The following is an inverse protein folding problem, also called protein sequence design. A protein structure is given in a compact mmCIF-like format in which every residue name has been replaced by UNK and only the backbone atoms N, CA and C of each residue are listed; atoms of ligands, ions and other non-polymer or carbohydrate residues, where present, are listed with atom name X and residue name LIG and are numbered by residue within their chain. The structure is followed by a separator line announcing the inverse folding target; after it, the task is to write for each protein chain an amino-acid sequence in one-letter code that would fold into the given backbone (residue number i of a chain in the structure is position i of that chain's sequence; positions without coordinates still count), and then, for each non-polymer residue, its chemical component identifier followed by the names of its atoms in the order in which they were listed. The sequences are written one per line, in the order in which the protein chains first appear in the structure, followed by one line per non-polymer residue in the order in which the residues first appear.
data_IF_269678009123
#
_entry.id   IF_269678009123
#
_cell.length_a   1.000
_cell.length_b   1.000
_cell.length_c   1.000
_cell.angle_alpha   90.00
_cell.angle_beta   90.00
_cell.angle_gamma   90.00
#
_symmetry.space_group_name_H-M   'P 1'
#
loop_
_entity.id
_entity.type
_entity.pdbx_description
1 polymer ?
#
# COMPACT_ATOMS: atom_id res chain seq x y z
N UNK A 1 -19.86 17.16 5.72
CA UNK A 1 -19.33 15.72 5.83
C UNK A 1 -18.75 15.46 6.85
N UNK A 2 -18.09 16.31 8.05
CA UNK A 2 -18.05 16.16 9.42
C UNK A 2 -18.77 15.79 10.11
N UNK A 3 -20.54 16.45 10.09
CA UNK A 3 -21.34 16.73 10.90
C UNK A 3 -22.11 14.83 10.33
N UNK A 4 -22.63 14.60 9.27
CA UNK A 4 -23.06 13.47 8.70
C UNK A 4 -22.16 12.27 9.70
N UNK A 5 -21.23 12.19 9.83
CA UNK A 5 -19.84 11.16 10.00
C UNK A 5 -20.38 11.17 11.47
N UNK A 6 -20.49 12.40 12.31
CA UNK A 6 -20.93 12.31 13.58
C UNK A 6 -21.98 11.78 14.14
N UNK A 7 -22.96 11.78 13.52
CA UNK A 7 -24.42 11.65 13.08
C UNK A 7 -24.75 9.72 13.42
N UNK A 8 -23.80 9.78 12.66
CA UNK A 8 -23.78 8.32 12.34
C UNK A 8 -22.71 7.16 13.07
N UNK A 9 -21.81 7.79 14.14
CA UNK A 9 -20.86 7.33 14.84
C UNK A 9 -19.77 6.95 13.91
N UNK A 10 -19.90 7.76 12.88
CA UNK A 10 -18.84 7.25 11.64
C UNK A 10 -17.86 7.67 12.03
N UNK A 11 -16.04 7.79 11.33
CA UNK A 11 -15.27 8.24 11.34
C UNK A 11 -14.74 8.66 9.76
N UNK A 12 -14.47 10.48 9.83
CA UNK A 12 -14.19 11.17 9.64
C UNK A 12 -12.58 11.40 9.29
N UNK A 13 -12.04 11.29 7.95
CA UNK A 13 -10.79 11.77 7.45
C UNK A 13 -10.24 12.75 6.81
N UNK A 14 -9.59 13.37 7.43
CA UNK A 14 -9.42 14.53 6.13
C UNK A 14 -7.70 14.13 5.05
N UNK A 15 -8.01 14.15 4.34
CA UNK A 15 -6.89 13.38 2.94
C UNK A 15 -5.37 14.43 2.83
N UNK A 16 -5.83 16.01 3.26
CA UNK A 16 -4.83 16.53 3.43
C UNK A 16 -4.04 17.05 4.74
N UNK A 17 -4.29 15.89 5.21
CA UNK A 17 -4.20 16.18 7.08
C UNK A 17 -2.19 15.62 6.40
N UNK A 18 -1.29 16.46 6.98
CA UNK A 18 -0.35 15.76 6.33
C UNK A 18 0.54 14.93 7.76
N UNK A 19 -0.11 14.91 8.67
CA UNK A 19 0.36 13.26 9.69
C UNK A 19 -0.23 11.91 9.09
N UNK A 20 -1.89 12.21 8.32
CA UNK A 20 -2.28 11.08 7.78
C UNK A 20 -1.74 9.87 7.19
N UNK A 21 -1.58 8.66 7.46
CA UNK A 21 -0.90 7.40 6.48
C UNK A 21 -2.14 6.26 6.24
N UNK A 22 -1.58 6.37 4.99
CA UNK A 22 -2.10 5.04 4.15
C UNK A 22 -1.44 3.90 3.81
N UNK A 23 -1.37 2.80 4.25
CA UNK A 23 -0.36 2.03 3.83
C UNK A 23 -1.42 1.10 3.18
N UNK A 24 -0.49 1.13 1.65
CA UNK A 24 -1.29 -0.13 0.85
C UNK A 24 -0.85 -1.28 0.99
N UNK A 25 0.30 -1.64 1.59
CA UNK A 25 0.80 -3.13 1.85
C UNK A 25 0.03 -3.22 3.59
N UNK A 26 -0.81 -2.63 4.15
CA UNK A 26 -1.61 -3.49 4.90
C UNK A 26 -2.73 -4.36 5.66
N UNK A 27 -1.23 -5.40 6.48
CA UNK A 27 -2.40 -6.79 6.43
C UNK A 27 -3.27 -6.61 7.74
N UNK A 28 -4.52 -6.72 7.25
CA UNK A 28 -5.72 -6.98 8.54
C UNK A 28 -5.14 -7.53 9.75
N UNK A 29 -5.44 -7.18 11.28
CA UNK A 29 -4.83 -7.44 12.08
C UNK A 29 -4.83 -8.78 12.55
N UNK A 30 -6.21 -9.08 12.24
CA UNK A 30 -6.80 -10.76 12.15
C UNK A 30 -5.51 -11.64 11.22
N UNK A 31 -5.27 -11.43 10.16
CA UNK A 31 -4.10 -12.03 9.71
C UNK A 31 -2.66 -12.38 10.25
N UNK A 32 -2.05 -11.10 10.84
CA UNK A 32 -1.25 -10.91 12.50
C UNK A 32 -1.14 -11.50 13.32
N UNK A 33 -1.96 -12.36 13.19
CA UNK A 33 -2.44 -13.62 14.40
C UNK A 33 -1.47 -14.68 14.24
N UNK A 34 -0.83 -15.32 15.06
CA UNK A 34 0.00 -16.60 14.90
C UNK A 34 -1.14 -17.91 14.62
N UNK A 35 -0.72 -18.59 12.95
CA UNK A 35 -1.44 -19.51 12.32
C UNK A 35 -3.00 -18.75 12.07
N UNK A 36 -3.02 -17.82 11.62
CA UNK A 36 -3.75 -17.19 10.90
C UNK A 36 -4.27 -17.75 9.79
N UNK A 37 -5.38 -18.09 9.30
CA UNK A 37 -6.02 -18.70 7.63
C UNK A 37 -6.40 -17.47 7.00
N UNK A 38 -6.11 -17.67 5.60
CA UNK A 38 -6.42 -17.06 4.73
C UNK A 38 -5.56 -16.00 4.09
N UNK A 39 -4.39 -16.60 4.85
CA UNK A 39 -2.92 -15.55 4.09
C UNK A 39 -2.18 -15.80 2.97
N UNK A 40 -2.85 -16.94 2.74
CA UNK A 40 -2.53 -17.39 0.91
C UNK A 40 -3.62 -16.32 0.47
N UNK A 41 -5.07 -16.26 0.42
CA UNK A 41 -5.48 -16.03 -0.07
C UNK A 41 -5.70 -14.38 -0.33
N UNK A 42 -5.13 -13.72 1.22
CA UNK A 42 -4.94 -12.34 0.88
C UNK A 42 -3.81 -11.91 0.14
N UNK A 43 -2.47 -12.44 0.15
CA UNK A 43 -1.24 -12.59 -0.89
C UNK A 43 -1.98 -12.44 -2.12
N UNK A 44 -2.49 -13.35 -2.64
CA UNK A 44 -2.79 -13.10 -3.98
C UNK A 44 -4.24 -12.05 -4.41
N UNK A 45 -5.18 -11.80 -3.88
CA UNK A 45 -5.40 -10.55 -3.87
C UNK A 45 -5.00 -9.31 -3.48
N UNK A 46 -3.27 -9.25 -2.79
CA UNK A 46 -2.58 -7.99 -2.99
C UNK A 46 -1.73 -8.13 -4.19
N UNK A 47 -1.68 -9.26 -4.82
CA UNK A 47 -0.74 -9.43 -6.10
C UNK A 47 -1.17 -8.25 -6.95
N UNK A 48 -2.42 -8.72 -7.21
CA UNK A 48 -3.63 -8.03 -8.14
C UNK A 48 -3.11 -6.11 -7.87
N UNK A 49 -3.82 -6.43 -6.38
CA UNK A 49 -3.84 -4.77 -6.14
C UNK A 49 -2.18 -3.77 -6.22
N UNK A 50 -1.65 -4.77 -5.94
CA UNK A 50 -0.01 -4.18 -6.28
C UNK A 50 0.40 -4.23 -7.44
N UNK A 51 -0.29 -5.21 -8.41
CA UNK A 51 0.13 -4.81 -9.42
C UNK A 51 -0.58 -3.38 -10.37
N UNK A 52 -1.76 -3.20 -9.95
CA UNK A 52 -2.94 -1.93 -10.54
C UNK A 52 -2.04 -0.68 -10.08
N UNK A 53 -1.81 -0.83 -8.80
CA UNK A 53 -1.01 0.44 -7.80
C UNK A 53 0.03 0.99 -7.97
N UNK A 54 1.28 -0.30 -8.91
CA UNK A 54 2.37 0.22 -9.38
C UNK A 54 2.01 0.33 -10.85
N UNK A 55 1.34 -0.21 -11.46
CA UNK A 55 1.33 0.29 -12.72
C UNK A 55 0.69 2.03 -12.88
N UNK A 56 -0.12 2.10 -12.57
CA UNK A 56 -0.78 3.32 -12.34
C UNK A 56 0.63 4.62 -11.77
N UNK A 57 1.59 4.34 -11.22
CA UNK A 57 2.51 5.47 -10.84
C UNK A 57 3.73 4.92 -11.52
N UNK A 58 3.99 4.08 -12.42
CA UNK A 58 5.12 4.29 -13.70
C UNK A 58 4.78 5.12 -14.61
N UNK A 59 5.10 6.32 -14.59
CA UNK A 59 4.54 7.62 -15.67
C UNK A 59 5.49 7.71 -16.46
N UNK A 60 5.17 7.11 -18.11
CA UNK A 60 5.73 7.61 -19.12
C UNK A 60 6.61 5.96 -19.01
N UNK A 61 6.14 5.27 -18.43
CA UNK A 61 6.47 3.69 -18.77
C UNK A 61 5.65 2.72 -19.09
N UNK A 62 5.89 1.91 -20.41
CA UNK A 62 4.58 1.06 -20.98
C UNK A 62 4.75 -0.08 -20.09
N UNK A 63 4.38 -0.56 -18.87
CA UNK A 63 4.59 -1.84 -18.11
C UNK A 63 4.28 -3.12 -19.61
N UNK A 64 5.74 -4.31 -19.52
CA UNK A 64 5.98 -5.25 -20.07
C UNK A 64 5.36 -6.77 -19.06
N UNK A 65 5.77 -7.69 -19.81
CA UNK A 65 5.52 -9.11 -18.23
C UNK A 65 6.81 -9.76 -17.91
N UNK A 66 8.04 -8.72 -17.85
CA UNK A 66 9.28 -8.79 -16.74
C UNK A 66 8.74 -7.93 -15.63
N UNK A 67 7.80 -6.48 -15.78
CA UNK A 67 7.57 -5.59 -14.87
C UNK A 67 6.39 -6.64 -14.06
N UNK A 68 5.39 -7.37 -14.71
CA UNK A 68 4.59 -8.17 -14.29
C UNK A 68 4.87 -9.25 -13.12
N UNK A 69 6.26 -10.15 -13.36
CA UNK A 69 6.41 -11.05 -12.69
C UNK A 69 7.58 -10.80 -11.91
N UNK A 70 8.08 -9.60 -11.82
CA UNK A 70 8.86 -8.89 -10.68
C UNK A 70 7.99 -8.27 -9.32
N UNK A 71 6.85 -7.81 -9.99
CA UNK A 71 5.91 -7.36 -8.82
C UNK A 71 5.49 -8.60 -8.08
N UNK A 72 4.98 -9.24 -9.20
CA UNK A 72 3.80 -11.07 -8.14
C UNK A 72 5.45 -11.38 -7.01
N UNK A 73 6.53 -11.85 -7.93
CA UNK A 73 7.33 -12.32 -7.20
C UNK A 73 7.97 -12.01 -6.12
N UNK A 74 8.33 -10.03 -6.26
CA UNK A 74 8.96 -9.24 -4.93
C UNK A 74 7.34 -9.07 -3.77
N UNK A 75 6.32 -9.28 -4.62
CA UNK A 75 5.02 -8.26 -3.69
C UNK A 75 5.16 -9.93 -2.48
N UNK A 76 5.11 -11.27 -3.12
CA UNK A 76 4.55 -12.56 -2.61
C UNK A 76 6.29 -12.97 -1.65
N UNK A 77 7.21 -12.46 -2.26
CA UNK A 77 8.54 -12.45 -1.06
C UNK A 77 8.53 -11.91 0.26
N UNK A 78 7.71 -10.42 -0.27
CA UNK A 78 7.80 -9.47 0.83
C UNK A 78 6.52 -10.01 2.37
N UNK A 79 5.38 -10.44 1.51
CA UNK A 79 4.45 -11.02 2.69
C UNK A 79 4.91 -12.38 3.14
N UNK A 80 5.83 -13.61 2.53
CA UNK A 80 6.10 -14.40 3.02
C UNK A 80 7.28 -14.20 4.14
N UNK A 81 8.13 -13.47 4.02
CA UNK A 81 8.97 -12.65 4.87
C UNK A 81 8.27 -12.26 6.49
N UNK A 82 7.46 -11.43 6.40
CA UNK A 82 6.27 -11.04 7.01
C UNK A 82 6.06 -11.98 7.75
N UNK A 83 5.53 -12.96 6.87
CA UNK A 83 4.47 -13.69 7.62
C UNK A 83 5.25 -14.66 8.68
N UNK A 84 6.57 -15.15 8.58
CA UNK A 84 7.66 -16.43 8.65
C UNK A 84 7.79 -15.57 10.27
N UNK A 85 8.01 -14.20 10.12
CA UNK A 85 8.63 -13.44 11.64
C UNK A 85 7.62 -13.90 13.34
N UNK A 86 7.86 -13.87 13.98
CA UNK A 86 7.62 -14.21 15.59
C UNK A 86 6.42 -13.45 15.36
N UNK A 87 6.61 -12.01 15.00
CA UNK A 87 5.85 -11.03 15.70
C UNK A 87 5.32 -10.35 14.01
N UNK A 88 3.96 -10.62 13.67
CA UNK A 88 4.99 -9.54 12.05
C UNK A 88 4.00 -8.64 12.40
N UNK A 89 4.42 -7.22 11.33
CA UNK A 89 4.17 -6.23 11.50
C UNK A 89 4.01 -5.89 9.81
N UNK A 90 2.84 -5.17 9.84
CA UNK A 90 2.64 -4.59 8.23
C UNK A 90 3.80 -3.89 7.68
N UNK A 91 4.00 -4.81 6.33
CA UNK A 91 5.34 -4.07 4.94
C UNK A 91 4.59 -2.67 4.50
N UNK A 92 5.74 -2.36 5.09
CA UNK A 92 5.63 -0.17 3.65
C UNK A 92 6.16 -0.33 2.78
N UNK A 93 6.09 0.67 2.09
CA UNK A 93 6.53 0.66 0.39
C UNK A 93 8.17 0.90 0.46
N UNK A 94 8.56 1.19 1.32
CA UNK A 94 10.04 0.92 1.42
C UNK A 94 10.48 -0.65 1.78
N UNK A 95 9.98 -1.06 2.38
CA UNK A 95 10.14 -2.15 1.73
C UNK A 95 9.95 -3.13 0.82
N UNK A 96 9.31 -2.77 0.47
CA UNK A 96 9.53 -3.54 -1.23
C UNK A 96 10.41 -2.31 -2.01
N UNK A 97 10.51 -1.55 -2.02
CA UNK A 97 11.50 -0.61 -3.08
C UNK A 97 12.97 -1.23 -2.68
N UNK A 98 13.53 -2.06 -1.06
CA UNK A 98 14.21 -2.49 -0.98
C UNK A 98 14.87 -3.64 -1.12
N UNK A 99 13.39 -4.49 -1.68
CA UNK A 99 13.01 -5.85 -2.53
C UNK A 99 13.26 -5.46 -4.26
N UNK A 100 12.51 -4.46 -4.40
CA UNK A 100 13.18 -4.37 -6.02
C UNK A 100 14.64 -4.23 -6.18
N UNK A 101 15.07 -2.76 -5.30
CA UNK A 101 16.52 -2.75 -5.63
C UNK A 101 17.73 -4.05 -5.70
N UNK A 102 17.41 -5.09 -4.78
CA UNK A 102 18.03 -6.00 -5.04
C UNK A 102 18.17 -6.86 -6.09
N UNK A 103 17.26 -6.41 -7.23
CA UNK A 103 16.27 -7.27 -8.05
C UNK A 103 17.55 -6.86 -9.50
N UNK A 104 17.78 -8.15 -10.48
CA UNK A 104 19.09 -7.48 -11.63
C UNK A 104 18.34 -7.01 -12.72
N UNK A 105 17.19 -7.54 -12.86
CA UNK A 105 16.32 -7.28 -14.12
C UNK A 105 16.14 -5.39 -14.31
N UNK A 106 16.57 -5.41 -15.79
CA UNK A 106 16.51 -3.57 -15.75
C UNK A 106 15.25 -2.66 -15.09
N UNK A 107 14.14 -3.57 -15.70
CA UNK A 107 12.86 -3.01 -15.11
C UNK A 107 12.64 -2.96 -13.87
N UNK A 108 13.53 -3.67 -12.70
CA UNK A 108 13.40 -3.13 -11.44
C UNK A 108 13.45 -1.94 -10.98
N UNK A 109 14.31 -1.39 -11.92
CA UNK A 109 14.69 0.15 -11.69
C UNK A 109 13.48 1.09 -12.09
N UNK A 110 12.68 0.76 -13.07
CA UNK A 110 11.40 1.27 -13.40
C UNK A 110 10.52 1.41 -11.53
N UNK A 111 10.52 0.26 -11.13
CA UNK A 111 9.42 0.32 -9.94
C UNK A 111 9.69 1.12 -8.97
N UNK A 112 11.19 0.66 -8.38
CA UNK A 112 11.80 1.38 -6.87
C UNK A 112 12.60 2.87 -8.06
N UNK A 113 12.29 3.12 -8.59
CA UNK A 113 12.50 4.63 -9.48
C UNK A 113 10.81 5.42 -9.12
N UNK A 114 9.95 4.58 -9.51
CA UNK A 114 8.74 5.11 -9.16
C UNK A 114 8.05 5.13 -8.16
N UNK A 115 8.47 4.35 -7.36
CA UNK A 115 7.88 3.96 -5.28
C UNK A 115 8.96 5.20 -4.80
N UNK A 116 10.00 5.72 -5.43
CA UNK A 116 11.29 6.76 -4.57
C UNK A 116 10.13 8.39 -4.17
N UNK A 117 9.09 8.26 -5.51
CA UNK A 117 8.19 9.57 -4.91
C UNK A 117 7.41 9.32 -3.52
N UNK A 118 6.87 8.37 -3.73
CA UNK A 118 6.13 8.37 -2.46
C UNK A 118 7.14 7.81 -1.18
N UNK A 119 8.20 7.12 -1.60
CA UNK A 119 8.70 6.22 -0.56
C UNK A 119 9.61 7.61 0.62
N UNK A 120 10.39 8.80 0.00
CA UNK A 120 11.50 9.77 0.03
C UNK A 120 11.03 11.21 -0.10
N UNK A 121 9.97 11.46 -1.00
CA UNK A 121 9.93 12.75 -1.84
C UNK A 121 8.50 13.12 -0.97
N UNK A 122 7.44 13.84 -2.33
CA UNK A 122 6.49 14.34 -1.97
C UNK A 122 4.97 13.99 -1.42
N UNK A 123 5.17 12.32 -1.32
CA UNK A 123 3.80 11.79 -1.19
C UNK A 123 3.73 10.71 0.08
N UNK A 124 4.25 11.21 1.48
CA UNK A 124 4.70 10.50 2.48
C UNK A 124 3.43 9.83 2.95
N UNK A 125 2.14 10.26 2.36
CA UNK A 125 0.63 9.64 2.86
C UNK A 125 0.54 8.21 2.62
N UNK A 126 1.51 7.90 2.03
CA UNK A 126 1.38 6.23 1.43
C UNK A 126 2.87 5.28 2.33
N UNK A 127 3.83 6.11 2.60
CA UNK A 127 4.38 5.35 3.80
C UNK A 127 4.58 5.42 4.84
N UNK A 128 4.54 4.25 5.49
CA UNK A 128 4.87 4.24 6.78
C UNK A 128 3.20 3.07 7.04
N UNK A 129 2.95 2.74 8.51
CA UNK A 129 1.76 2.16 9.24
C UNK A 129 0.76 3.12 9.23
N UNK A 130 -0.47 2.62 9.12
CA UNK A 130 -1.66 3.08 8.94
C UNK A 130 -1.81 4.13 9.89
N UNK A 131 -2.29 5.58 10.27
CA UNK A 131 -2.89 6.03 11.25
C UNK A 131 -4.39 5.69 11.20
N UNK A 132 -4.72 5.14 10.08
CA UNK A 132 -6.49 4.49 10.43
C UNK A 132 -6.88 3.66 10.97
N UNK A 133 -7.31 3.91 12.27
CA UNK A 133 -8.21 2.84 12.00
C UNK A 133 -9.96 2.46 11.77
N UNK A 134 -10.04 1.28 11.09
CA UNK A 134 -11.31 1.05 10.25
C UNK A 134 -11.98 0.50 10.79
N UNK A 135 -12.33 0.40 12.35
CA UNK A 135 -13.55 -0.33 13.00
C UNK A 135 -14.62 0.32 12.98
N UNK A 136 -15.09 1.31 12.26
CA UNK A 136 -16.25 2.13 11.91
C UNK A 136 -16.76 1.61 11.06
N UNK A 137 -18.20 1.19 10.67
CA UNK A 137 -18.83 1.09 10.18
C UNK A 137 -19.07 2.15 8.82
N UNK A 138 -18.76 3.32 9.04
CA UNK A 138 -18.96 4.33 7.93
C UNK A 138 -17.44 5.35 8.23
N UNK A 139 -16.62 5.38 7.38
CA UNK A 139 -15.91 6.51 6.71
C UNK A 139 -15.86 7.14 5.67
N UNK A 140 -15.96 8.41 6.73
CA UNK A 140 -15.81 9.49 4.96
C UNK A 140 -14.57 9.88 5.17
N UNK A 141 -13.95 10.48 3.83
CA UNK A 141 -12.37 11.01 3.68
C UNK A 141 -13.18 12.17 2.80
N UNK A 142 -12.53 13.36 3.50
CA UNK A 142 -12.22 14.58 2.86
C UNK A 142 -11.52 14.71 1.86
N UNK A 143 -12.32 15.33 0.48
CA UNK A 143 -11.21 15.50 -0.33
C UNK A 143 -10.39 16.56 -0.94
N UNK A 144 -10.70 17.47 0.16
CA UNK A 144 -10.15 18.49 -0.13
C UNK A 144 -8.58 19.13 -0.23
N UNK A 145 -7.77 19.31 -1.46
CA UNK A 145 -6.81 19.48 -1.73
C UNK A 145 -5.78 18.68 -1.97
N UNK A 146 -6.76 17.54 -2.57
CA UNK A 146 -5.68 16.43 -3.18
C UNK A 146 -5.21 15.84 -3.94
N UNK A 147 -4.07 15.72 -4.43
CA UNK A 147 -3.46 15.81 -5.96
C UNK A 147 -4.26 14.16 -6.38
N UNK A 148 -4.41 14.91 -8.09
CA UNK A 148 -5.27 14.37 -8.87
C UNK A 148 -4.75 12.96 -9.14
N UNK A 149 -3.46 12.24 -9.08
CA UNK A 149 -3.07 10.84 -8.83
C UNK A 149 -3.99 10.10 -7.54
N UNK A 150 -4.31 11.02 -6.58
CA UNK A 150 -4.95 9.80 -5.32
C UNK A 150 -6.53 9.71 -5.57
N UNK A 151 -7.19 10.40 -6.73
CA UNK A 151 -8.20 10.41 -7.32
C UNK A 151 -8.60 8.95 -7.85
N UNK A 152 -7.41 8.40 -8.67
CA UNK A 152 -7.63 6.98 -9.33
C UNK A 152 -7.70 5.94 -8.89
N UNK A 153 -7.96 5.77 -7.52
CA UNK A 153 -7.95 4.90 -6.63
C UNK A 153 -9.44 5.26 -6.00
#
# INVERSE_FOLDING_TARGET
MKGITQRFRGQYFDLSDPDLRLNPLEIPESLLQKNAKGREEYILSQLQYMEAFLYSIMTGIRPNGIHKSLIYRCVEELYQNTFSKKKPISPVLSDLEAIFQKQREPEARDLYGSLEAYTKHSFLTLEGQSTLSTSSRFVAFGMKNIPEFCLLY
#
